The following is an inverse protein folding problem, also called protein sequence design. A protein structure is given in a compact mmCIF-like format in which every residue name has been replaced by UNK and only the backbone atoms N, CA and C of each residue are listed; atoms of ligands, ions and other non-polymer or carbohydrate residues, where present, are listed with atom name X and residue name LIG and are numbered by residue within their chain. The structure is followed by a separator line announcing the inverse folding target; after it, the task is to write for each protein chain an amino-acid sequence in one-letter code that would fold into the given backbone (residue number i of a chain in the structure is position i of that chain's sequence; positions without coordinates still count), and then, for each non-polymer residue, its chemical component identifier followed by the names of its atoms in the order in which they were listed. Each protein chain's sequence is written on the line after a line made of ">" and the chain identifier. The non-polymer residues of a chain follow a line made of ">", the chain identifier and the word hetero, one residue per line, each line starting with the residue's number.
data_IF_036704655755
#
_entry.id   IF_036704655755
#
_cell.length_a   1.000
_cell.length_b   1.000
_cell.length_c   1.000
_cell.angle_alpha   90.00
_cell.angle_beta   90.00
_cell.angle_gamma   90.00
#
_symmetry.space_group_name_H-M   'P 1'
#
loop_
_entity.id
_entity.type
_entity.pdbx_description
1 polymer ?
#
# COMPACT_ATOMS: atom_id res chain seq x y z
N UNK A 1 21.07 -39.15 -2.91
CA UNK A 1 20.00 -39.75 -2.75
C UNK A 1 19.34 -38.52 -2.43
N UNK A 2 18.73 -37.36 -3.23
CA UNK A 2 18.19 -36.38 -3.28
C UNK A 2 18.11 -35.39 -4.53
N UNK A 3 17.60 -35.79 -5.15
CA UNK A 3 16.68 -35.31 -6.34
C UNK A 3 15.92 -34.17 -6.13
N UNK A 4 15.93 -32.71 -6.62
CA UNK A 4 15.05 -31.52 -6.88
C UNK A 4 15.57 -31.05 -7.54
N UNK A 5 14.98 -31.13 -8.97
CA UNK A 5 15.02 -30.36 -9.96
C UNK A 5 15.06 -29.00 -9.85
N UNK A 6 16.27 -28.34 -10.79
CA UNK A 6 16.00 -27.02 -10.89
C UNK A 6 15.41 -26.59 -12.13
N UNK A 7 14.02 -26.73 -11.44
CA UNK A 7 13.36 -26.57 -12.87
C UNK A 7 12.76 -24.84 -12.56
N UNK A 8 13.54 -24.20 -13.14
CA UNK A 8 13.31 -22.97 -13.93
C UNK A 8 12.81 -21.66 -12.57
N UNK A 9 14.08 -20.75 -12.42
CA UNK A 9 14.00 -19.90 -11.31
C UNK A 9 12.82 -18.83 -12.32
N UNK A 10 11.40 -19.32 -12.34
CA UNK A 10 10.82 -17.78 -13.33
C UNK A 10 10.39 -16.54 -12.30
N UNK A 11 10.91 -16.05 -12.05
CA UNK A 11 10.80 -14.96 -11.41
C UNK A 11 10.28 -14.27 -10.63
N UNK A 12 10.48 -14.46 -9.14
CA UNK A 12 9.60 -14.40 -7.92
C UNK A 12 10.52 -13.14 -7.61
N UNK A 13 9.46 -12.10 -8.13
CA UNK A 13 10.05 -10.64 -7.81
C UNK A 13 10.20 -10.39 -6.21
N UNK A 14 11.22 -9.98 -5.74
CA UNK A 14 12.13 -9.92 -4.75
C UNK A 14 12.01 -8.54 -4.04
N UNK A 15 11.85 -8.38 -3.15
CA UNK A 15 11.58 -7.11 -2.56
C UNK A 15 12.68 -6.09 -2.94
N UNK A 16 12.72 -4.97 -3.42
CA UNK A 16 13.45 -4.10 -3.68
C UNK A 16 14.45 -3.73 -2.84
N UNK A 17 14.07 -3.70 -1.70
CA UNK A 17 14.43 -2.59 -0.27
C UNK A 17 15.11 -3.58 0.16
N UNK A 18 14.69 -4.95 0.84
CA UNK A 18 15.47 -5.82 1.67
C UNK A 18 15.45 -7.57 0.89
N UNK A 19 15.72 -7.83 -0.39
CA UNK A 19 15.88 -8.91 -1.01
C UNK A 19 14.77 -9.92 -0.62
N UNK A 20 13.79 -9.75 0.09
CA UNK A 20 12.68 -11.31 0.16
C UNK A 20 11.59 -11.29 -0.57
N UNK A 21 10.91 -12.01 -0.26
CA UNK A 21 9.92 -12.49 -1.67
C UNK A 21 8.57 -11.36 -1.54
N UNK A 22 8.84 -10.62 -2.72
CA UNK A 22 7.78 -9.51 -2.85
C UNK A 22 6.03 -10.26 -3.06
N UNK A 23 5.14 -9.76 -2.58
CA UNK A 23 3.75 -9.96 -2.42
C UNK A 23 3.01 -8.97 -2.90
N UNK A 24 3.23 -8.19 -3.04
CA UNK A 24 3.05 -6.58 -3.97
C UNK A 24 3.59 -5.87 -4.86
N UNK A 25 2.98 -4.70 -5.62
CA UNK A 25 3.92 -4.01 -6.14
C UNK A 25 3.26 -2.31 -5.70
N UNK A 26 4.57 -1.52 -5.44
CA UNK A 26 4.17 -0.44 -4.70
C UNK A 26 3.74 0.53 -6.15
N UNK A 27 3.47 1.96 -5.20
CA UNK A 27 2.72 2.96 -6.42
C UNK A 27 4.03 3.23 -7.46
N UNK A 28 5.36 3.20 -6.90
CA UNK A 28 6.36 3.45 -8.23
C UNK A 28 6.40 1.94 -8.99
N UNK A 29 5.40 1.21 -8.64
CA UNK A 29 5.95 -0.21 -9.82
C UNK A 29 7.13 -1.05 -9.22
N UNK A 30 7.47 -0.76 -8.17
CA UNK A 30 8.70 -1.48 -7.59
C UNK A 30 7.88 -2.72 -6.62
N UNK A 31 8.96 -4.01 -6.79
CA UNK A 31 8.44 -5.16 -5.69
C UNK A 31 8.81 -4.87 -4.58
N UNK A 32 7.33 -5.23 -3.72
CA UNK A 32 7.78 -4.54 -2.45
C UNK A 32 7.39 -6.02 -1.61
N UNK A 33 7.63 -6.50 -0.35
CA UNK A 33 7.17 -7.02 0.64
C UNK A 33 6.22 -6.43 1.47
N UNK A 34 5.37 -6.76 2.93
CA UNK A 34 4.40 -6.36 3.36
C UNK A 34 4.54 -5.70 4.78
N UNK A 35 5.99 -5.99 4.82
CA UNK A 35 6.79 -5.07 5.86
C UNK A 35 7.62 -3.35 5.21
N UNK A 36 7.44 -3.33 4.10
CA UNK A 36 7.63 -2.51 3.16
C UNK A 36 6.94 -1.92 2.10
N UNK A 37 5.52 -1.31 2.90
CA UNK A 37 4.77 -0.91 2.42
C UNK A 37 5.14 0.58 2.81
N UNK A 38 5.02 1.68 1.70
CA UNK A 38 5.33 2.80 2.08
C UNK A 38 3.72 3.69 2.05
N UNK A 39 3.36 3.50 3.53
CA UNK A 39 2.33 4.60 4.03
C UNK A 39 2.41 5.93 3.39
N UNK A 40 1.51 6.37 3.05
CA UNK A 40 1.30 7.84 2.34
C UNK A 40 1.61 8.95 3.44
N UNK A 41 2.55 9.64 3.13
CA UNK A 41 2.75 10.89 4.64
C UNK A 41 1.84 11.27 4.75
N UNK A 42 1.35 11.95 3.45
CA UNK A 42 -0.18 13.03 3.76
C UNK A 42 -1.57 11.53 4.30
N UNK A 43 -1.35 10.57 4.70
CA UNK A 43 -2.56 10.25 5.27
C UNK A 43 -3.41 10.83 6.46
N UNK A 44 -4.32 10.98 6.60
CA UNK A 44 -5.11 11.37 7.57
C UNK A 44 -4.88 10.13 8.74
N UNK A 45 -5.39 10.64 9.64
CA UNK A 45 -5.70 9.47 11.08
C UNK A 45 -6.97 9.01 10.61
N UNK A 46 -7.44 7.52 11.54
CA UNK A 46 -8.43 7.09 10.91
C UNK A 46 -9.46 7.69 12.08
N UNK A 47 -10.78 8.46 11.91
CA UNK A 47 -11.82 8.79 12.58
C UNK A 47 -12.08 7.95 13.67
N UNK A 48 -11.99 6.48 13.65
CA UNK A 48 -12.43 5.68 15.05
C UNK A 48 -11.71 4.92 15.29
N UNK A 49 -10.04 5.03 15.42
CA UNK A 49 -8.81 4.38 15.82
C UNK A 49 -7.63 5.54 15.93
N UNK A 50 -7.79 6.19 15.35
CA UNK A 50 -6.36 7.28 15.15
C UNK A 50 -5.02 7.01 14.29
N UNK A 51 -5.74 5.63 13.83
CA UNK A 51 -4.31 4.91 13.40
C UNK A 51 -4.03 5.72 11.62
N UNK A 52 -2.61 5.57 11.09
CA UNK A 52 -2.45 6.20 9.91
C UNK A 52 -3.46 5.37 9.10
N UNK A 53 -3.68 5.59 7.74
CA UNK A 53 -4.62 5.17 7.02
C UNK A 53 -3.75 4.89 5.50
N UNK A 54 -4.29 3.48 5.55
CA UNK A 54 -3.72 3.63 3.99
C UNK A 54 -4.31 3.81 2.48
N UNK A 55 -4.21 4.49 1.80
CA UNK A 55 -4.30 4.77 -0.18
C UNK A 55 -5.17 3.67 -0.61
N UNK A 56 -6.20 3.04 -0.99
CA UNK A 56 -6.41 2.49 -1.48
C UNK A 56 -6.99 2.73 -2.59
N UNK A 57 -7.09 2.57 -4.06
CA UNK A 57 -7.65 2.39 -5.33
C UNK A 57 -8.56 1.63 -5.70
N UNK A 58 -9.78 2.06 -5.48
CA UNK A 58 -10.80 1.16 -6.07
C UNK A 58 -11.30 1.70 -7.72
N UNK A 59 -12.19 0.71 -7.77
CA UNK A 59 -12.75 0.54 -9.51
C UNK A 59 -13.33 2.24 -10.44
N UNK A 60 -13.30 3.38 -8.93
CA UNK A 60 -13.81 4.29 -9.64
C UNK A 60 -13.21 5.52 -9.09
N UNK A 61 -12.64 5.61 -7.63
CA UNK A 61 -12.01 6.54 -7.12
C UNK A 61 -10.87 5.64 -5.82
N UNK A 62 -10.06 6.64 -5.47
CA UNK A 62 -9.02 6.12 -4.59
C UNK A 62 -9.37 6.56 -3.71
N UNK A 63 -9.33 5.89 -2.08
CA UNK A 63 -9.68 6.53 -1.13
C UNK A 63 -9.12 5.64 0.62
N UNK A 64 -8.54 6.87 1.11
CA UNK A 64 -8.30 5.94 2.70
C UNK A 64 -8.93 4.77 3.17
N UNK A 65 -8.22 4.24 3.61
CA UNK A 65 -8.70 2.99 4.13
C UNK A 65 -7.99 2.71 5.49
N UNK A 66 -8.44 2.17 6.51
CA UNK A 66 -7.98 1.57 7.98
C UNK A 66 -6.85 0.38 7.34
N UNK A 67 -5.95 0.40 8.06
CA UNK A 67 -5.00 -0.76 7.48
C UNK A 67 -5.76 -2.01 8.88
N UNK A 68 -6.19 -1.50 9.53
CA UNK A 68 -7.03 -2.79 10.40
C UNK A 68 -8.15 -3.74 10.48
N UNK A 69 -8.64 -3.45 9.29
CA UNK A 69 -9.84 -4.11 8.47
C UNK A 69 -9.66 -5.56 8.80
N UNK A 70 -10.71 -6.58 9.04
CA UNK A 70 -12.44 -6.17 9.17
C UNK A 70 -12.21 -5.84 11.03
N UNK A 71 -11.27 -5.12 11.87
CA UNK A 71 -11.14 -4.86 13.19
C UNK A 71 -11.86 -3.13 12.96
N UNK A 72 -11.52 -2.24 12.31
CA UNK A 72 -11.27 -1.23 11.99
C UNK A 72 -11.84 -1.21 10.55
N UNK A 73 -13.49 -0.32 10.09
CA UNK A 73 -13.96 0.21 8.99
C UNK A 73 -13.71 1.40 8.92
N UNK A 74 -13.09 2.12 9.14
CA UNK A 74 -12.66 3.63 8.64
C UNK A 74 -12.28 3.71 7.44
N UNK A 75 -13.17 4.64 6.48
CA UNK A 75 -13.12 4.84 5.58
C UNK A 75 -12.99 6.27 5.42
N UNK A 76 -11.86 7.31 4.73
CA UNK A 76 -12.17 8.56 4.15
C UNK A 76 -12.19 8.51 2.73
N UNK A 77 -12.92 9.71 2.38
CA UNK A 77 -12.95 10.05 0.45
C UNK A 77 -11.42 10.83 0.40
N UNK A 78 -10.66 10.93 -0.67
CA UNK A 78 -9.69 12.06 -1.35
C UNK A 78 -10.22 13.39 -1.40
N UNK A 79 -11.51 13.41 -1.49
CA UNK A 79 -11.98 15.03 -1.77
C UNK A 79 -11.25 15.77 -0.93
N UNK A 80 -9.97 15.98 -1.18
CA UNK A 80 -9.29 17.68 -0.87
C UNK A 80 -10.65 18.45 -1.31
N UNK A 81 -11.36 19.11 -0.59
CA UNK A 81 -11.77 20.44 -1.20
C UNK A 81 -10.71 21.49 -1.69
N UNK A 82 -10.74 21.59 -2.69
CA UNK A 82 -9.46 22.05 -3.74
C UNK A 82 -9.15 23.41 -2.88
N UNK A 83 -7.67 22.84 -3.00
CA UNK A 83 -7.36 24.10 -2.10
C UNK A 83 -7.72 25.06 -3.32
N UNK A 84 -7.98 26.03 -2.73
CA UNK A 84 -8.16 27.81 -3.31
C UNK A 84 -6.66 28.08 -3.55
N UNK A 85 -5.90 28.30 -4.47
CA UNK A 85 -4.60 28.77 -4.98
C UNK A 85 -5.01 30.04 -4.33
N UNK A 86 -4.16 30.41 -3.11
CA UNK A 86 -3.91 31.07 -2.29
C UNK A 86 -3.93 32.45 -3.38
N UNK A 87 -4.73 33.13 -3.24
CA UNK A 87 -4.96 34.49 -3.76
C UNK A 87 -3.91 35.54 -2.99
N UNK A 88 -2.39 35.53 -3.73
CA UNK A 88 -1.37 36.49 -3.97
C UNK A 88 -1.28 37.02 -5.47
#
# INVERSE_FOLDING_TARGET
>A
MRAASHTILKTASLCSVCGKKATTINTLKLASCETHMEVPTDAPPCPNCDTKMILKTGKKNSFWSCPDYPNCFGTRNLFKPMEEPDML
#
